data_IF_854074589118
#
_entry.id   IF_854074589118
#
_cell.length_a   1.000
_cell.length_b   1.000
_cell.length_c   1.000
_cell.angle_alpha   90.00
_cell.angle_beta   90.00
_cell.angle_gamma   90.00
#
_symmetry.space_group_name_H-M   'P 1'
#
loop_
_entity.id
_entity.type
_entity.pdbx_description
1 polymer ?
#
# COMPACT_ATOMS: atom_id res chain seq x y z
N UNK A 1 -22.34 40.79 27.44
CA UNK A 1 -23.14 40.62 26.82
C UNK A 1 -24.45 40.07 28.05
N UNK A 2 -25.44 40.05 27.67
CA UNK A 2 -26.69 39.69 28.25
C UNK A 2 -27.58 38.13 27.63
N UNK A 3 -27.80 37.66 28.31
CA UNK A 3 -28.98 36.05 28.36
C UNK A 3 -29.69 36.89 27.42
N UNK A 4 -29.99 36.35 26.21
CA UNK A 4 -31.15 36.38 25.15
C UNK A 4 -32.62 35.91 25.72
N UNK A 5 -32.84 36.68 26.89
CA UNK A 5 -34.30 36.46 27.09
C UNK A 5 -35.17 36.83 26.48
N UNK A 6 -36.57 36.51 26.28
CA UNK A 6 -38.05 36.99 26.02
C UNK A 6 -38.08 38.69 26.60
N UNK A 7 -38.26 38.65 27.74
CA UNK A 7 -37.90 39.88 27.78
C UNK A 7 -36.96 41.08 27.68
N UNK A 8 -35.45 40.27 27.41
CA UNK A 8 -34.45 41.40 26.70
C UNK A 8 -34.76 41.76 25.41
N UNK A 9 -35.38 40.50 24.20
CA UNK A 9 -35.46 40.37 22.95
C UNK A 9 -36.93 41.68 22.73
N UNK A 10 -37.56 42.00 23.30
CA UNK A 10 -39.29 42.72 23.28
C UNK A 10 -38.63 44.21 24.00
N UNK A 11 -37.74 44.39 24.68
CA UNK A 11 -36.90 45.84 24.58
C UNK A 11 -36.32 46.46 23.99
N UNK A 12 -35.47 45.63 23.46
CA UNK A 12 -35.19 46.06 22.37
C UNK A 12 -35.54 47.19 21.14
N UNK A 13 -34.83 48.36 21.19
CA UNK A 13 -35.93 49.02 19.98
C UNK A 13 -35.19 48.77 18.97
N UNK A 14 -35.86 49.15 17.61
CA UNK A 14 -35.35 49.01 16.39
C UNK A 14 -34.28 49.84 15.75
N UNK A 15 -33.31 48.71 15.28
CA UNK A 15 -32.29 50.09 14.92
C UNK A 15 -32.75 50.93 13.73
N UNK A 16 -32.53 52.26 13.85
CA UNK A 16 -32.33 53.16 13.24
C UNK A 16 -31.60 52.91 11.79
N UNK A 17 -30.23 52.38 11.45
CA UNK A 17 -29.63 52.27 10.48
C UNK A 17 -28.83 51.02 10.67
N UNK A 18 -28.90 50.43 9.61
CA UNK A 18 -28.31 48.87 9.76
C UNK A 18 -28.87 47.97 10.29
N UNK A 19 -27.80 47.11 11.04
CA UNK A 19 -28.75 45.69 11.56
C UNK A 19 -27.66 45.75 12.64
N UNK A 20 -28.36 45.68 14.08
CA UNK A 20 -27.42 45.74 15.31
C UNK A 20 -27.72 44.22 15.77
N UNK A 21 -26.52 43.48 15.80
CA UNK A 21 -26.08 41.99 16.60
C UNK A 21 -26.02 41.70 17.73
N UNK A 22 -26.85 41.22 18.12
CA UNK A 22 -26.87 41.30 20.19
C UNK A 22 -26.90 39.63 20.20
N UNK A 23 -25.36 39.00 20.88
CA UNK A 23 -24.95 37.50 20.88
C UNK A 23 -25.22 37.05 22.57
N UNK A 24 -25.69 36.00 23.09
CA UNK A 24 -26.23 35.06 23.69
C UNK A 24 -24.87 34.74 24.51
N UNK A 25 -24.98 35.09 25.75
CA UNK A 25 -23.99 34.89 26.53
C UNK A 25 -23.61 33.44 26.74
N UNK A 26 -24.93 32.30 26.79
CA UNK A 26 -24.95 30.89 27.08
C UNK A 26 -24.44 30.01 25.94
N UNK A 27 -25.13 30.17 24.85
CA UNK A 27 -25.17 29.82 23.73
C UNK A 27 -24.26 30.33 22.94
N UNK A 28 -23.01 30.00 22.80
CA UNK A 28 -22.27 30.26 22.05
C UNK A 28 -22.95 30.23 20.20
N UNK A 29 -22.56 31.22 19.51
CA UNK A 29 -23.41 31.67 18.07
C UNK A 29 -24.48 31.49 17.93
N UNK A 30 -25.73 32.14 18.61
CA UNK A 30 -27.08 32.69 18.40
C UNK A 30 -26.89 34.29 18.87
N UNK A 31 -27.58 34.53 18.14
CA UNK A 31 -27.01 36.33 17.94
C UNK A 31 -29.01 36.67 17.27
N UNK A 32 -29.22 37.32 18.01
CA UNK A 32 -30.42 38.40 17.30
C UNK A 32 -30.00 39.60 16.77
N UNK A 33 -30.56 39.66 15.44
CA UNK A 33 -30.46 40.73 14.55
C UNK A 33 -31.40 41.91 15.02
N UNK A 34 -31.43 42.71 15.46
CA UNK A 34 -32.34 43.64 15.12
C UNK A 34 -32.08 45.07 13.58
N UNK A 35 -33.00 45.13 12.98
CA UNK A 35 -33.14 45.64 11.94
C UNK A 35 -34.04 46.66 12.08
N UNK A 36 -34.24 47.69 10.82
CA UNK A 36 -35.37 48.83 11.04
C UNK A 36 -36.75 48.75 11.29
N UNK A 37 -37.33 47.02 10.90
CA UNK A 37 -38.86 46.69 11.19
C UNK A 37 -38.55 45.34 11.76
N UNK A 38 -37.86 44.37 11.94
CA UNK A 38 -37.58 43.39 12.00
C UNK A 38 -36.13 42.68 13.33
N UNK A 39 -36.89 41.95 14.06
CA UNK A 39 -35.79 40.81 15.00
C UNK A 39 -35.59 39.58 14.38
N UNK A 40 -34.51 38.82 14.01
CA UNK A 40 -34.48 37.93 13.76
C UNK A 40 -33.28 36.63 14.30
N UNK A 41 -33.74 35.77 14.60
CA UNK A 41 -32.84 34.90 15.14
C UNK A 41 -32.03 33.88 14.18
N UNK A 42 -31.18 34.38 14.44
CA UNK A 42 -29.66 33.25 13.68
C UNK A 42 -28.58 32.87 14.51
N UNK A 43 -28.17 31.36 14.16
CA UNK A 43 -27.03 30.86 14.57
C UNK A 43 -25.83 31.22 13.71
N UNK A 44 -24.65 31.54 14.15
CA UNK A 44 -23.38 31.48 13.74
C UNK A 44 -22.45 30.64 13.66
N UNK A 45 -21.79 29.69 12.83
CA UNK A 45 -20.11 29.01 13.70
C UNK A 45 -19.53 28.87 12.07
N UNK A 46 -18.40 28.58 12.65
CA UNK A 46 -17.25 28.65 11.71
C UNK A 46 -17.32 26.85 11.72
N UNK A 47 -17.19 26.44 10.52
CA UNK A 47 -16.70 25.25 10.01
C UNK A 47 -15.65 25.31 8.78
N UNK A 48 -15.05 24.25 9.03
CA UNK A 48 -13.53 24.52 7.77
C UNK A 48 -12.97 25.64 7.81
N UNK A 49 -12.89 26.67 8.86
CA UNK A 49 -12.86 27.93 8.24
C UNK A 49 -13.35 29.23 7.57
N UNK A 50 -14.77 28.97 7.34
CA UNK A 50 -15.82 29.48 6.94
C UNK A 50 -16.67 29.82 7.78
N UNK A 51 -17.50 30.75 7.75
CA UNK A 51 -18.29 31.22 9.06
C UNK A 51 -19.38 30.96 7.85
N UNK A 52 -20.60 29.83 8.48
CA UNK A 52 -22.21 29.21 8.39
C UNK A 52 -22.89 30.14 9.60
N UNK A 53 -23.71 30.56 8.83
CA UNK A 53 -24.96 31.14 9.05
C UNK A 53 -26.17 30.69 9.08
N UNK A 54 -27.20 30.27 9.71
CA UNK A 54 -28.30 29.23 9.65
C UNK A 54 -29.32 30.59 10.09
N UNK A 55 -30.45 30.91 9.48
CA UNK A 55 -32.11 31.42 10.16
C UNK A 55 -32.78 30.38 10.59
N UNK A 56 -33.09 30.79 12.00
CA UNK A 56 -33.29 30.35 13.11
C UNK A 56 -34.98 30.94 12.91
N UNK A 57 -35.63 32.03 12.84
CA UNK A 57 -36.57 32.67 12.56
C UNK A 57 -37.16 33.72 12.91
N UNK A 58 -38.04 34.54 12.97
CA UNK A 58 -38.39 35.61 13.07
C UNK A 58 -38.92 35.76 14.37
N UNK A 59 -38.39 37.37 15.41
CA UNK A 59 -39.21 37.21 16.84
C UNK A 59 -40.18 38.45 16.27
N UNK A 60 -41.86 38.14 17.11
CA UNK A 60 -41.82 37.55 18.35
C UNK A 60 -42.29 35.71 17.52
N UNK A 61 -42.43 35.19 16.10
CA UNK A 61 -42.88 34.10 16.07
C UNK A 61 -42.08 33.23 16.54
N UNK A 62 -40.69 33.07 16.97
CA UNK A 62 -39.91 32.43 17.58
C UNK A 62 -39.55 33.06 18.85
N UNK A 63 -39.97 32.54 19.96
CA UNK A 63 -40.09 32.88 21.16
C UNK A 63 -38.29 32.83 21.32
N UNK A 64 -37.63 33.35 22.43
CA UNK A 64 -36.36 33.74 22.95
C UNK A 64 -36.51 32.14 23.26
N UNK A 65 -37.03 31.26 24.09
CA UNK A 65 -37.34 29.91 24.50
C UNK A 65 -36.71 28.92 23.27
N UNK A 66 -37.56 29.12 22.46
CA UNK A 66 -37.68 28.20 21.11
C UNK A 66 -36.40 28.48 20.51
N UNK A 67 -36.27 29.91 19.80
CA UNK A 67 -34.77 30.36 19.35
C UNK A 67 -33.30 29.56 20.29
N UNK A 68 -33.17 29.72 21.29
CA UNK A 68 -32.13 28.87 22.42
C UNK A 68 -32.47 27.33 22.57
N UNK A 69 -33.63 27.12 22.00
CA UNK A 69 -33.60 25.68 21.85
C UNK A 69 -33.02 25.08 20.81
N UNK A 70 -33.67 25.84 19.87
CA UNK A 70 -32.99 25.22 18.18
C UNK A 70 -31.47 25.53 17.82
N UNK A 71 -30.73 26.83 18.66
CA UNK A 71 -29.50 26.38 18.44
C UNK A 71 -28.83 25.72 19.42
N UNK A 72 -28.88 25.25 20.50
CA UNK A 72 -28.55 24.35 21.09
C UNK A 72 -28.54 22.96 20.21
N UNK A 73 -29.97 22.59 19.81
CA UNK A 73 -29.75 21.44 18.11
C UNK A 73 -28.84 22.14 17.34
N UNK A 74 -28.62 23.35 16.99
CA UNK A 74 -27.87 23.59 15.56
C UNK A 74 -26.56 23.29 16.23
N UNK A 75 -26.18 24.03 17.59
CA UNK A 75 -24.79 23.71 17.89
C UNK A 75 -24.40 22.00 18.09
N UNK A 76 -25.14 21.71 18.41
CA UNK A 76 -24.84 19.97 18.71
C UNK A 76 -25.16 19.14 16.89
N UNK A 77 -25.74 19.58 15.94
CA UNK A 77 -26.14 19.22 14.79
C UNK A 77 -24.56 19.94 13.71
N UNK A 78 -24.06 20.83 13.71
CA UNK A 78 -22.67 21.70 13.39
C UNK A 78 -21.73 21.70 14.26
N UNK A 79 -22.26 21.01 15.84
CA UNK A 79 -20.90 20.12 16.77
C UNK A 79 -19.76 19.14 16.04
N UNK A 80 -21.32 18.03 15.64
CA UNK A 80 -21.36 16.50 15.25
C UNK A 80 -21.98 16.78 13.60
N UNK A 81 -20.58 17.09 12.46
CA UNK A 81 -21.39 16.85 11.69
C UNK A 81 -21.84 15.99 11.20
N UNK A 82 -23.19 15.86 11.04
CA UNK A 82 -24.39 14.70 11.25
C UNK A 82 -24.16 13.86 12.56
N UNK A 83 -25.61 13.21 13.36
CA UNK A 83 -25.63 12.88 14.28
C UNK A 83 -25.13 11.37 14.62
N UNK A 84 -24.52 10.71 14.99
CA UNK A 84 -24.57 9.68 15.71
C UNK A 84 -24.74 9.93 17.36
N UNK A 85 -26.06 9.39 17.82
CA UNK A 85 -25.71 8.86 19.42
C UNK A 85 -24.84 8.18 19.74
N UNK A 86 -24.64 8.58 21.34
CA UNK A 86 -22.98 8.55 22.19
C UNK A 86 -22.98 6.76 21.55
N UNK A 87 -21.32 6.79 20.59
CA UNK A 87 -20.86 5.47 19.86
C UNK A 87 -19.37 6.10 20.75
N UNK A 88 -18.54 5.28 20.73
CA UNK A 88 -17.48 5.52 20.29
C UNK A 88 -16.86 5.96 19.34
N UNK A 89 -16.13 7.33 19.05
CA UNK A 89 -16.10 8.33 17.96
C UNK A 89 -15.14 7.12 16.73
N UNK A 90 -15.28 7.38 15.52
CA UNK A 90 -14.57 6.48 14.44
C UNK A 90 -13.05 6.83 14.81
N UNK A 91 -12.68 5.53 14.93
CA UNK A 91 -11.14 5.80 15.50
C UNK A 91 -10.20 6.51 14.72
N UNK A 92 -8.88 7.51 15.05
CA UNK A 92 -8.15 7.53 14.09
C UNK A 92 -7.89 6.89 12.81
N UNK A 93 -7.29 7.26 11.75
CA UNK A 93 -6.62 6.58 10.95
C UNK A 93 -5.54 5.34 11.25
N UNK A 94 -4.72 6.18 12.66
CA UNK A 94 -3.64 5.68 13.33
C UNK A 94 -3.68 4.39 14.27
N UNK A 95 -5.08 4.94 14.52
CA UNK A 95 -5.85 3.65 15.83
C UNK A 95 -6.22 2.24 15.02
N UNK A 96 -6.74 2.60 14.02
CA UNK A 96 -7.50 2.21 12.56
C UNK A 96 -6.57 0.90 12.18
N UNK A 97 -4.77 1.76 11.79
CA UNK A 97 -4.04 0.87 11.59
C UNK A 97 -3.22 -0.13 12.02
N UNK A 98 -2.93 0.29 13.34
CA UNK A 98 -2.73 -0.20 14.41
C UNK A 98 -3.51 -1.70 14.74
N UNK A 99 -4.28 -1.30 14.61
CA UNK A 99 -6.19 -2.20 15.35
C UNK A 99 -5.87 -3.39 13.42
N UNK A 100 -5.88 -2.86 12.41
CA UNK A 100 -5.69 -3.72 11.62
C UNK A 100 -4.43 -4.72 11.37
N UNK A 101 -3.36 -4.07 12.14
CA UNK A 101 -2.16 -4.62 12.22
C UNK A 101 -1.88 -5.85 12.83
N UNK A 102 -2.63 -5.59 13.85
CA UNK A 102 -2.73 -6.32 15.22
C UNK A 102 -3.30 -8.26 15.15
N UNK A 103 -3.46 -8.01 13.42
CA UNK A 103 -4.92 -8.89 13.49
C UNK A 103 -3.73 -10.65 12.97
N UNK A 104 -3.71 -11.38 14.30
CA UNK A 104 -3.84 -12.90 14.19
C UNK A 104 -3.24 -13.56 12.87
N UNK A 105 -4.24 -13.20 11.86
CA UNK A 105 -3.84 -13.85 10.21
C UNK A 105 -3.13 -13.32 8.81
N UNK A 106 -2.27 -11.97 9.62
CA UNK A 106 -1.99 -11.11 8.62
C UNK A 106 -0.78 -11.70 7.96
N UNK A 107 -0.51 -11.37 7.09
CA UNK A 107 0.09 -12.08 5.63
C UNK A 107 1.40 -12.04 6.13
N UNK A 108 2.48 -10.91 6.23
CA UNK A 108 3.69 -11.59 6.90
C UNK A 108 4.47 -9.60 7.94
N UNK A 109 5.32 -10.16 8.35
CA UNK A 109 6.03 -8.59 8.99
C UNK A 109 6.33 -7.67 8.08
N UNK A 110 6.86 -8.18 7.29
CA UNK A 110 7.33 -7.42 5.86
C UNK A 110 5.76 -6.62 5.45
N UNK A 111 5.22 -7.13 5.16
CA UNK A 111 3.58 -6.61 4.84
C UNK A 111 2.93 -5.51 5.53
N UNK A 112 3.20 -5.76 7.41
CA UNK A 112 3.45 -4.88 8.17
C UNK A 112 3.83 -3.76 7.97
N UNK A 113 5.18 -3.67 8.04
CA UNK A 113 5.51 -2.67 7.62
C UNK A 113 5.58 -1.84 6.46
N UNK A 114 5.03 -2.40 5.45
CA UNK A 114 4.87 -2.19 4.14
C UNK A 114 3.34 -0.78 4.19
N UNK A 115 2.72 -1.32 4.38
CA UNK A 115 1.47 -0.56 5.35
C UNK A 115 1.54 0.22 5.87
N UNK A 116 2.36 0.51 7.54
CA UNK A 116 3.02 1.25 8.19
C UNK A 116 3.36 2.71 7.37
N UNK A 117 4.63 1.85 6.38
CA UNK A 117 5.25 2.86 5.61
C UNK A 117 4.37 3.97 4.80
N UNK A 118 3.49 3.00 3.85
CA UNK A 118 2.80 3.91 3.14
C UNK A 118 1.84 4.96 3.92
N UNK A 119 1.08 4.45 5.00
CA UNK A 119 0.56 5.36 6.01
C UNK A 119 1.14 6.38 6.28
N UNK A 120 1.97 6.43 6.35
CA UNK A 120 3.19 7.17 7.16
C UNK A 120 3.80 8.51 6.30
N UNK A 121 4.35 7.80 5.32
CA UNK A 121 4.79 8.53 4.10
C UNK A 121 3.42 9.22 3.42
N UNK A 122 2.61 8.58 2.72
CA UNK A 122 1.80 9.13 1.77
C UNK A 122 0.68 9.62 2.46
N UNK A 123 0.20 9.57 3.79
CA UNK A 123 -1.22 9.97 4.40
C UNK A 123 -0.88 10.32 5.58
N UNK A 124 0.24 11.04 5.74
CA UNK A 124 0.94 11.30 6.77
C UNK A 124 -0.37 12.33 7.68
N UNK A 125 -0.82 13.56 7.15
CA UNK A 125 -1.46 14.45 7.42
C UNK A 125 -2.94 13.89 7.72
N UNK A 126 -3.44 12.32 7.61
CA UNK A 126 -4.67 11.79 7.95
C UNK A 126 -4.48 11.09 8.81
N UNK A 127 -3.27 10.75 9.85
CA UNK A 127 -3.32 9.61 10.38
C UNK A 127 -4.20 10.15 12.07
N UNK A 128 -3.92 11.31 12.18
CA UNK A 128 -4.65 11.86 13.70
C UNK A 128 -5.90 12.04 13.26
N UNK A 129 -6.65 12.07 12.06
CA UNK A 129 -8.08 12.51 11.49
C UNK A 129 -8.52 11.12 11.76
N UNK A 130 -10.24 11.11 12.50
CA UNK A 130 -11.01 10.07 12.46
C UNK A 130 -11.45 9.99 11.26
N UNK A 131 -11.90 8.36 10.74
CA UNK A 131 -11.86 7.84 9.43
C UNK A 131 -13.20 8.49 8.59
N UNK A 132 -14.15 9.24 10.29
CA UNK A 132 -15.44 9.78 9.40
C UNK A 132 -15.20 10.80 8.71
N UNK A 133 -14.05 11.49 9.25
CA UNK A 133 -13.97 12.91 8.57
C UNK A 133 -12.76 13.28 7.62
N UNK A 134 -12.40 11.66 6.92
CA UNK A 134 -11.73 11.41 5.84
C UNK A 134 -12.93 11.16 4.36
N UNK A 135 -12.36 12.68 3.96
CA UNK A 135 -14.12 12.97 2.38
C UNK A 135 -13.69 12.05 1.00
N UNK A 136 -14.67 12.00 0.38
CA UNK A 136 -14.19 11.56 -0.59
C UNK A 136 -13.50 12.51 -1.28
N UNK A 137 -13.35 13.86 -1.44
CA UNK A 137 -12.60 14.84 -2.20
C UNK A 137 -11.51 14.42 -1.59
N UNK A 138 -11.23 14.50 -0.41
CA UNK A 138 -9.70 14.41 0.32
C UNK A 138 -9.51 13.11 -0.34
N UNK A 139 -9.72 12.09 -0.73
CA UNK A 139 -9.14 10.70 -1.33
C UNK A 139 -8.41 11.14 -2.96
N UNK A 140 -9.94 11.68 -3.46
CA UNK A 140 -9.87 12.15 -4.68
C UNK A 140 -8.82 13.05 -5.22
N UNK A 141 -8.28 14.10 -4.15
CA UNK A 141 -7.35 15.11 -4.25
C UNK A 141 -5.78 14.18 -3.78
N UNK A 142 -5.58 13.57 -2.85
CA UNK A 142 -4.53 12.76 -2.71
C UNK A 142 -4.46 11.42 -3.42
N UNK A 143 -5.44 11.22 -4.25
CA UNK A 143 -4.58 10.12 -5.51
C UNK A 143 -4.56 11.19 -6.45
N UNK A 144 -4.24 12.21 -6.82
CA UNK A 144 -4.10 12.74 -8.05
C UNK A 144 -2.78 14.10 -7.64
N UNK A 145 -2.55 13.84 -6.46
CA UNK A 145 -1.14 14.36 -6.03
C UNK A 145 -0.25 13.44 -5.95
N UNK A 146 -0.17 12.27 -5.96
CA UNK A 146 0.29 11.11 -6.26
C UNK A 146 0.53 10.60 -7.43
N UNK A 147 -0.11 11.16 -8.67
CA UNK A 147 -0.70 10.83 -10.20
C UNK A 147 1.17 10.43 -11.15
N UNK A 148 2.13 11.57 -10.31
CA UNK A 148 3.64 10.95 -11.14
C UNK A 148 3.88 9.56 -10.82
N UNK A 149 3.45 8.80 -9.91
CA UNK A 149 3.68 7.55 -9.88
C UNK A 149 2.49 6.73 -9.36
N UNK A 150 1.95 6.36 -10.47
CA UNK A 150 0.54 5.88 -10.25
C UNK A 150 0.25 3.95 -9.05
N UNK A 151 1.37 3.68 -9.63
CA UNK A 151 1.38 2.56 -8.83
C UNK A 151 1.42 2.78 -7.30
N UNK A 152 2.43 3.90 -6.60
CA UNK A 152 2.19 4.05 -5.43
C UNK A 152 0.85 4.82 -5.09
N UNK A 153 0.34 5.35 -5.89
CA UNK A 153 -1.19 6.46 -5.22
C UNK A 153 -2.06 4.94 -4.92
N UNK A 154 -2.22 4.48 -6.52
CA UNK A 154 -3.05 3.32 -5.89
C UNK A 154 -2.44 2.01 -4.90
N UNK A 155 -1.69 2.18 -4.78
CA UNK A 155 -1.25 1.30 -3.32
C UNK A 155 -1.36 1.90 -1.85
N UNK A 156 -1.19 2.90 -1.92
CA UNK A 156 -1.42 3.98 -0.85
C UNK A 156 -3.06 3.90 -0.54
N UNK A 157 -3.92 4.11 -1.39
CA UNK A 157 -5.22 3.89 -1.38
C UNK A 157 -5.65 2.89 -1.01
N UNK A 158 -5.46 1.66 -1.98
CA UNK A 158 -5.82 0.18 -1.29
C UNK A 158 -5.37 -0.40 -0.08
N UNK A 159 -4.48 0.48 0.80
CA UNK A 159 -4.28 0.12 1.77
C UNK A 159 -5.22 0.64 2.43
N UNK A 160 -5.27 2.23 2.89
CA UNK A 160 -6.36 2.79 3.27
C UNK A 160 -7.67 1.86 3.34
N UNK A 161 -8.06 1.77 2.06
CA UNK A 161 -9.40 0.62 1.63
C UNK A 161 -9.65 0.18 2.49
N UNK A 162 -8.39 -0.76 2.75
CA UNK A 162 -8.23 -2.39 3.67
C UNK A 162 -8.19 -2.11 4.91
N UNK A 163 -7.66 -1.08 5.59
CA UNK A 163 -7.77 -0.37 7.32
C UNK A 163 -9.21 -0.16 7.07
N UNK A 164 -9.76 1.02 6.43
CA UNK A 164 -11.28 1.21 6.31
C UNK A 164 -12.22 0.60 6.96
N UNK A 165 -12.25 -0.64 5.88
CA UNK A 165 -13.33 -1.57 5.63
C UNK A 165 -13.32 -2.61 6.38
N UNK A 166 -11.88 -2.55 7.73
CA UNK A 166 -11.93 -3.25 8.69
C UNK A 166 -12.59 -2.45 9.84
N UNK A 167 -11.92 -1.44 9.95
CA UNK A 167 -12.95 -0.46 10.77
C UNK A 167 -14.46 -1.02 10.83
N UNK A 168 -15.02 -0.29 8.94
CA UNK A 168 -16.35 -0.71 9.59
C UNK A 168 -16.76 -1.62 9.83
N UNK A 169 -15.89 -2.62 10.50
CA UNK A 169 -16.67 -4.50 11.11
C UNK A 169 -17.34 -3.78 12.05
N UNK A 170 -16.31 -2.86 12.94
CA UNK A 170 -16.86 -2.76 14.19
C UNK A 170 -17.30 -1.43 14.91
N UNK A 171 -17.05 -0.30 13.87
CA UNK A 171 -17.17 1.09 14.13
C UNK A 171 -18.43 1.44 12.87
N UNK A 172 -19.23 2.18 13.02
CA UNK A 172 -20.16 2.90 12.17
C UNK A 172 -20.08 3.71 11.14
N UNK A 173 -19.05 3.37 10.10
CA UNK A 173 -18.70 4.13 9.21
C UNK A 173 -19.13 4.08 7.92
N UNK A 174 -19.16 5.40 6.89
CA UNK A 174 -19.92 4.89 6.14
C UNK A 174 -19.15 3.69 5.20
N UNK A 175 -19.66 3.87 3.57
CA UNK A 175 -18.89 3.58 2.57
C UNK A 175 -17.78 4.17 2.43
N UNK A 176 -16.22 3.50 2.44
CA UNK A 176 -15.14 3.94 2.14
C UNK A 176 -14.97 5.09 1.06
N UNK A 177 -14.38 6.01 0.99
CA UNK A 177 -14.46 7.47 0.20
C UNK A 177 -13.70 7.58 -0.90
N UNK A 178 -12.59 6.27 -0.93
CA UNK A 178 -12.09 5.20 -2.08
C UNK A 178 -13.35 4.76 -3.27
N UNK A 179 -14.21 5.07 -3.03
CA UNK A 179 -15.17 4.83 -3.91
C UNK A 179 -15.07 5.83 -5.26
N UNK A 180 -14.52 7.02 -4.47
CA UNK A 180 -14.85 8.24 -5.43
C UNK A 180 -13.35 8.03 -6.72
N UNK A 181 -12.91 7.50 -6.62
CA UNK A 181 -11.68 7.39 -7.48
C UNK A 181 -11.52 6.55 -8.70
N UNK A 182 -11.09 7.06 -9.38
CA UNK A 182 -10.64 6.20 -10.99
C UNK A 182 -9.61 5.84 -10.66
N UNK A 183 -9.16 4.43 -10.27
CA UNK A 183 -7.98 3.54 -10.15
C UNK A 183 -6.59 3.67 -11.39
N UNK A 184 -5.86 4.29 -11.36
CA UNK A 184 -4.43 4.52 -12.70
C UNK A 184 -4.48 2.95 -13.02
N UNK A 185 -4.11 3.17 -14.57
CA UNK A 185 -4.18 1.95 -15.30
C UNK A 185 -2.53 1.77 -14.86
N UNK A 186 -2.29 0.53 -13.99
CA UNK A 186 -0.62 0.24 -14.07
C UNK A 186 -0.05 -0.46 -15.06
N UNK A 187 1.26 -0.08 -15.58
CA UNK A 187 1.21 -0.99 -16.39
C UNK A 187 2.91 -1.29 -15.72
N UNK A 188 2.50 -3.03 -15.35
CA UNK A 188 3.96 -3.59 -14.52
C UNK A 188 5.17 -3.50 -15.83
N UNK A 189 6.03 -2.99 -14.58
CA UNK A 189 7.35 -3.36 -15.54
C UNK A 189 7.81 -4.61 -17.03
N UNK A 190 7.79 -4.72 -17.74
CA UNK A 190 8.08 -5.60 -18.63
C UNK A 190 9.30 -6.22 -18.96
N UNK A 191 10.27 -5.51 -18.50
CA UNK A 191 11.81 -5.62 -19.10
C UNK A 191 12.51 -6.80 -18.49
N UNK A 192 12.58 -7.58 -19.42
CA UNK A 192 13.74 -8.71 -19.63
C UNK A 192 15.51 -8.36 -19.47
N UNK A 193 16.57 -9.03 -19.72
CA UNK A 193 17.64 -9.15 -20.09
C UNK A 193 18.14 -9.68 -21.21
N UNK A 194 18.00 -8.18 -22.34
CA UNK A 194 18.07 -8.30 -23.90
C UNK A 194 19.16 -9.21 -24.15
N UNK A 195 20.82 -8.22 -23.87
CA UNK A 195 21.91 -8.78 -24.52
C UNK A 195 22.59 -9.27 -23.11
N UNK A 196 22.30 -10.60 -22.97
CA UNK A 196 23.05 -11.77 -22.38
C UNK A 196 24.52 -11.86 -22.41
N UNK A 197 24.89 -11.47 -23.13
CA UNK A 197 26.62 -10.85 -23.25
C UNK A 197 27.29 -10.49 -22.91
N UNK A 198 26.15 -8.63 -22.77
CA UNK A 198 26.47 -7.29 -22.10
C UNK A 198 26.62 -7.32 -21.06
N UNK A 199 25.33 -8.59 -20.37
CA UNK A 199 25.06 -8.71 -18.49
C UNK A 199 25.65 -9.99 -18.70
N UNK A 200 26.69 -10.57 -18.99
CA UNK A 200 27.45 -11.31 -18.71
C UNK A 200 29.18 -10.72 -18.31
N UNK A 201 29.35 -9.53 -18.77
CA UNK A 201 30.32 -8.84 -18.92
C UNK A 201 29.89 -7.52 -17.70
N UNK A 202 28.91 -7.62 -17.46
CA UNK A 202 28.77 -6.60 -16.29
C UNK A 202 28.91 -7.32 -14.87
N UNK A 203 28.28 -8.68 -14.87
CA UNK A 203 28.59 -9.19 -14.15
C UNK A 203 30.00 -9.83 -13.28
N UNK A 204 30.68 -9.98 -14.63
CA UNK A 204 32.15 -10.26 -14.68
C UNK A 204 33.32 -9.37 -13.74
N UNK A 205 32.22 -7.83 -14.21
CA UNK A 205 33.16 -6.65 -13.93
C UNK A 205 32.96 -6.45 -12.51
N UNK A 206 32.02 -6.94 -11.25
CA UNK A 206 31.19 -6.57 -10.13
C UNK A 206 32.68 -7.30 -8.87
N UNK A 207 33.06 -6.15 -8.38
CA UNK A 207 33.77 -6.57 -7.56
C UNK A 207 33.91 -6.93 -6.34
N UNK A 208 32.95 -7.04 -5.78
CA UNK A 208 32.13 -8.40 -4.82
C UNK A 208 31.60 -9.16 -5.46
N UNK A 209 32.22 -10.58 -5.01
CA UNK A 209 31.84 -11.99 -5.91
C UNK A 209 30.22 -12.37 -5.32
N UNK A 210 30.40 -12.12 -4.01
CA UNK A 210 28.80 -12.86 -3.40
C UNK A 210 27.40 -11.82 -4.24
N UNK A 211 27.91 -10.72 -4.95
CA UNK A 211 26.77 -10.05 -6.12
C UNK A 211 27.06 -10.38 -7.46
N UNK A 212 28.23 -11.25 -7.28
CA UNK A 212 28.13 -11.63 -9.09
C UNK A 212 27.43 -13.17 -8.76
N UNK A 213 27.61 -13.85 -7.82
CA UNK A 213 27.02 -15.04 -7.69
C UNK A 213 25.73 -14.79 -7.37
N UNK A 214 25.05 -13.89 -6.44
CA UNK A 214 23.61 -13.62 -6.29
C UNK A 214 23.29 -13.58 -7.74
N UNK A 215 23.65 -12.35 -8.67
CA UNK A 215 22.61 -12.57 -9.92
C UNK A 215 22.97 -13.46 -10.72
N UNK A 216 23.67 -14.51 -10.83
CA UNK A 216 24.19 -16.07 -11.38
C UNK A 216 22.93 -16.49 -11.10
N UNK A 217 23.37 -16.76 -9.99
CA UNK A 217 21.56 -17.75 -9.37
C UNK A 217 21.12 -17.09 -9.63
N UNK A 218 20.57 -16.00 -9.54
CA UNK A 218 18.39 -15.30 -9.89
C UNK A 218 18.34 -16.03 -11.24
N UNK A 219 19.62 -15.88 -12.53
CA UNK A 219 19.09 -15.73 -13.93
C UNK A 219 19.06 -17.11 -13.80
N UNK A 220 20.48 -18.24 -13.30
CA UNK A 220 20.24 -19.59 -13.60
C UNK A 220 18.73 -20.54 -12.97
N UNK A 221 18.35 -19.73 -11.68
CA UNK A 221 17.11 -20.43 -11.01
C UNK A 221 15.88 -20.02 -11.02
N UNK A 222 15.89 -18.66 -11.43
CA UNK A 222 14.54 -17.76 -11.45
C UNK A 222 14.31 -17.50 -9.81
N UNK A 223 15.00 -17.98 -9.25
CA UNK A 223 14.39 -17.46 -7.44
C UNK A 223 13.90 -16.12 -7.34
N UNK A 224 13.09 -16.24 -6.22
CA UNK A 224 12.53 -14.89 -6.20
C UNK A 224 13.71 -14.01 -5.30
N UNK A 225 13.82 -12.93 -5.78
CA UNK A 225 15.22 -12.34 -4.72
C UNK A 225 14.97 -12.80 -3.33
N UNK A 226 13.90 -12.29 -1.94
CA UNK A 226 13.95 -12.57 -0.99
C UNK A 226 14.30 -14.14 -0.84
N UNK A 227 14.02 -15.29 -1.66
CA UNK A 227 13.90 -16.20 -1.62
C UNK A 227 15.89 -16.50 -1.64
N UNK A 228 16.46 -15.78 -2.37
CA UNK A 228 18.27 -16.22 -2.86
C UNK A 228 18.56 -15.72 -1.85
N UNK A 229 18.59 -14.40 -0.86
CA UNK A 229 19.16 -13.77 -0.11
C UNK A 229 19.17 -13.98 1.12
N UNK A 230 17.85 -14.63 1.17
CA UNK A 230 17.67 -15.65 2.75
C UNK A 230 18.37 -17.05 2.77
N UNK A 231 19.07 -17.61 1.52
CA UNK A 231 19.02 -19.01 1.62
C UNK A 231 20.06 -19.71 2.67
N UNK A 232 20.06 -20.72 3.12
CA UNK A 232 21.10 -21.35 4.13
C UNK A 232 21.64 -22.53 3.25
N UNK A 233 22.87 -22.39 3.63
CA UNK A 233 24.05 -23.79 3.41
C UNK A 233 23.12 -25.31 3.63
N UNK A 234 22.34 -25.58 4.53
CA UNK A 234 21.37 -26.58 5.16
C UNK A 234 20.21 -26.78 4.09
N UNK A 235 20.13 -25.51 3.42
CA UNK A 235 18.84 -25.92 2.38
C UNK A 235 19.47 -26.01 0.71
N UNK A 236 20.64 -26.33 0.71
CA UNK A 236 21.51 -26.61 -0.95
C UNK A 236 21.84 -28.14 -0.64
N UNK A 237 20.97 -29.09 -1.33
CA UNK A 237 21.27 -30.01 -1.49
C UNK A 237 22.09 -30.73 -2.98
N UNK A 238 22.23 -31.66 -2.91
CA UNK A 238 23.00 -32.63 -4.10
C UNK A 238 22.06 -32.31 -5.40
N UNK A 239 20.81 -32.48 -5.16
CA UNK A 239 19.47 -32.79 -5.99
C UNK A 239 18.85 -31.51 -6.10
N UNK A 240 18.62 -30.81 -5.39
CA UNK A 240 18.03 -29.84 -5.54
C UNK A 240 18.18 -28.29 -4.45
N UNK A 241 17.46 -27.44 -4.28
CA UNK A 241 17.27 -26.08 -3.03
C UNK A 241 16.21 -26.42 -2.58
N UNK A 242 16.11 -26.36 -1.28
CA UNK A 242 14.96 -26.36 -0.59
C UNK A 242 14.25 -25.07 -0.02
N UNK A 243 13.49 -24.32 0.04
CA UNK A 243 13.00 -23.27 0.22
C UNK A 243 11.75 -24.12 1.71
N UNK A 244 12.03 -24.26 2.87
CA UNK A 244 11.06 -24.40 3.55
C UNK A 244 10.34 -23.68 3.84
N UNK A 245 9.53 -22.16 3.85
CA UNK A 245 8.73 -21.54 3.17
C UNK A 245 8.94 -20.11 2.22
N UNK A 246 8.18 -20.25 1.48
CA UNK A 246 8.66 -19.39 0.31
C UNK A 246 7.14 -18.36 0.85
N UNK A 247 7.61 -17.07 -0.38
CA UNK A 247 6.34 -15.97 -0.22
C UNK A 247 4.75 -16.36 -0.02
N UNK A 248 4.21 -17.81 -0.84
CA UNK A 248 3.17 -17.86 -0.93
C UNK A 248 2.77 -19.30 0.11
N UNK A 249 3.84 -19.31 1.24
CA UNK A 249 3.08 -20.15 2.82
C UNK A 249 3.64 -21.53 2.47
N UNK A 250 4.01 -21.94 1.54
CA UNK A 250 4.36 -23.06 0.89
C UNK A 250 5.59 -23.71 0.92
N UNK A 251 6.41 -24.62 0.92
CA UNK A 251 7.40 -25.16 0.60
C UNK A 251 7.81 -25.89 -0.61
N UNK A 252 8.73 -25.27 -1.47
CA UNK A 252 9.29 -25.32 -2.86
C UNK A 252 10.29 -25.97 -2.70
N UNK A 253 11.05 -27.10 -3.37
CA UNK A 253 11.89 -27.84 -3.90
C UNK A 253 12.24 -27.51 -5.37
N UNK A 254 13.45 -27.09 -5.42
CA UNK A 254 13.68 -26.96 -7.42
C UNK A 254 14.56 -27.33 -7.23
N UNK A 255 14.76 -28.29 -8.77
CA UNK A 255 16.03 -28.90 -8.61
C UNK A 255 17.27 -27.97 -9.48
N UNK A 256 18.47 -28.40 -8.91
CA UNK A 256 19.25 -27.83 -9.33
C UNK A 256 20.55 -28.70 -10.17
N UNK A 257 21.42 -28.56 -10.82
CA UNK A 257 22.41 -29.28 -11.63
C UNK A 257 23.60 -28.85 -10.81
N UNK A 258 24.70 -29.62 -12.11
CA UNK A 258 26.17 -28.86 -11.24
C UNK A 258 26.63 -27.89 -11.65
N UNK A 259 25.73 -26.58 -12.85
CA UNK A 259 26.23 -25.44 -12.94
C UNK A 259 25.77 -24.65 -11.81
N UNK A 260 24.80 -24.72 -11.26
CA UNK A 260 24.43 -24.15 -9.77
C UNK A 260 25.12 -24.62 -8.50
N UNK A 261 25.89 -25.71 -8.55
CA UNK A 261 26.66 -25.82 -7.79
C UNK A 261 27.93 -25.28 -7.95
N UNK A 262 28.65 -25.20 -9.22
CA UNK A 262 29.90 -23.99 -9.96
C UNK A 262 29.39 -22.51 -9.48
N UNK A 263 28.14 -22.40 -9.76
CA UNK A 263 27.97 -20.65 -9.23
C UNK A 263 28.01 -20.10 -8.03
N UNK A 264 27.65 -21.32 -7.62
CA UNK A 264 27.53 -21.16 -5.73
C UNK A 264 28.84 -21.64 -5.01
N UNK A 265 30.07 -22.18 -5.75
CA UNK A 265 31.55 -22.75 -5.05
C UNK A 265 32.24 -21.43 -4.46
N UNK A 266 32.26 -20.54 -4.50
CA UNK A 266 33.23 -19.29 -4.42
C UNK A 266 32.91 -18.61 -3.13
N UNK A 267 31.04 -19.22 -2.61
CA UNK A 267 30.98 -18.40 -1.28
C UNK A 267 30.95 -19.39 -0.60
N UNK A 268 31.36 -20.80 -0.67
CA UNK A 268 30.96 -22.16 0.45
C UNK A 268 31.94 -21.67 1.71
N UNK A 269 33.47 -20.84 1.09
CA UNK A 269 34.23 -21.02 2.14
C UNK A 269 33.70 -19.05 3.11
N UNK A 270 33.09 -18.70 2.58
CA UNK A 270 32.59 -17.18 3.57
C UNK A 270 31.53 -17.52 4.71
N UNK A 271 31.01 -18.35 4.53
CA UNK A 271 29.52 -18.68 5.60
C UNK A 271 29.40 -20.32 6.07
N UNK A 272 29.41 -20.43 7.31
CA UNK A 272 28.73 -22.01 7.51
C UNK A 272 26.96 -21.95 6.99
N UNK A 273 26.40 -20.86 7.49
CA UNK A 273 24.82 -21.02 7.63
C UNK A 273 24.58 -20.02 6.52
N UNK A 274 25.18 -19.14 6.12
CA UNK A 274 24.04 -18.11 4.96
C UNK A 274 25.27 -18.17 3.47
N UNK A 275 23.81 -18.62 2.48
CA UNK A 275 25.27 -18.51 0.86
C UNK A 275 25.74 -17.39 0.69
N UNK A 276 24.60 -15.99 1.02
CA UNK A 276 24.97 -15.09 0.47
C UNK A 276 25.63 -14.02 2.01
N UNK A 277 26.76 -14.30 2.68
CA UNK A 277 26.73 -13.93 3.69
C UNK A 277 27.21 -12.06 3.58
N UNK A 278 26.81 -11.19 5.08
CA UNK A 278 26.91 -9.72 5.19
C UNK A 278 27.65 -9.44 6.22
N UNK A 279 28.84 -9.35 6.35
CA UNK A 279 29.41 -9.18 8.16
C UNK A 279 28.36 -7.81 8.55
N UNK A 280 28.30 -7.04 7.49
CA UNK A 280 27.59 -5.75 8.25
C UNK A 280 26.52 -5.58 8.25
N UNK A 281 25.88 -7.00 8.03
CA UNK A 281 24.46 -7.05 8.41
C UNK A 281 24.24 -7.93 9.68
N UNK A 282 22.65 -6.64 10.23
CA UNK A 282 22.41 -6.97 11.21
C UNK A 282 21.25 -8.59 11.71
N UNK A 283 21.46 -8.86 10.21
CA UNK A 283 20.50 -10.19 10.11
C UNK A 283 21.65 -11.48 9.39
N UNK A 284 23.08 -11.36 9.12
CA UNK A 284 24.31 -11.74 8.83
C UNK A 284 24.01 -12.36 7.37
N UNK A 285 23.34 -11.73 6.67
CA UNK A 285 23.39 -11.79 4.68
C UNK A 285 22.65 -10.16 4.24
N UNK A 286 23.45 -10.36 2.90
CA UNK A 286 22.80 -8.95 2.49
C UNK A 286 21.61 -8.86 2.18
N UNK A 287 21.44 -7.49 2.48
CA UNK A 287 19.93 -6.92 2.58
C UNK A 287 19.37 -6.64 0.98
N UNK A 288 20.75 -5.49 0.97
CA UNK A 288 20.25 -5.52 -0.65
C UNK A 288 21.21 -5.36 -1.60
N UNK A 289 21.41 -6.42 -2.53
CA UNK A 289 22.06 -6.49 -3.79
C UNK A 289 22.65 -5.15 -4.31
N UNK A 290 24.22 -4.64 -4.49
CA UNK A 290 24.86 -3.67 -5.28
C UNK A 290 23.24 -3.33 -6.12
N UNK A 291 23.23 -1.96 -6.70
CA UNK A 291 22.37 -1.52 -7.87
C UNK A 291 23.03 -1.89 -9.31
N UNK A 292 22.16 -2.22 -10.26
CA UNK A 292 22.45 -2.75 -11.61
C UNK A 292 22.10 -2.26 -11.99
N UNK A 293 22.11 -2.22 -14.10
CA UNK A 293 21.06 -1.65 -15.08
C UNK A 293 19.72 -2.67 -14.85
N UNK A 294 20.26 -3.71 -14.60
CA UNK A 294 18.74 -4.43 -14.37
C UNK A 294 18.49 -5.30 -12.60
N UNK A 295 17.15 -5.58 -12.65
CA UNK A 295 16.48 -5.57 -11.72
C UNK A 295 16.58 -6.98 -11.50
N UNK A 296 16.89 -7.71 -9.98
CA UNK A 296 16.29 -9.09 -9.67
C UNK A 296 14.64 -9.91 -10.09
N UNK A 297 14.08 -9.01 -10.88
CA UNK A 297 12.86 -9.54 -11.02
C UNK A 297 13.00 -9.75 -12.62
N UNK A 298 14.02 -8.31 -13.33
CA UNK A 298 14.39 -8.47 -14.87
C UNK A 298 15.14 -9.81 -14.89
N UNK A 299 15.98 -10.33 -13.98
CA UNK A 299 16.39 -11.82 -14.28
C UNK A 299 15.43 -13.13 -13.93
N UNK A 300 14.80 -12.90 -13.06
CA UNK A 300 13.58 -13.69 -13.27
C UNK A 300 12.88 -13.99 -14.22
N UNK A 301 12.10 -13.01 -15.03
CA UNK A 301 11.74 -13.02 -16.53
C UNK A 301 12.31 -13.19 -17.20
N UNK A 302 13.74 -13.31 -17.12
CA UNK A 302 14.94 -13.41 -18.50
C UNK A 302 14.68 -14.88 -18.78
N UNK A 303 14.84 -15.59 -17.21
CA UNK A 303 14.74 -16.87 -16.40
C UNK A 303 13.71 -18.08 -17.36
N UNK A 304 12.21 -16.99 -17.33
CA UNK A 304 10.99 -17.60 -17.46
C UNK A 304 11.11 -17.31 -19.51
N UNK A 305 11.39 -16.03 -20.01
CA UNK A 305 11.57 -15.89 -21.20
C UNK A 305 12.10 -17.26 -21.88
N UNK A 306 13.33 -16.93 -21.31
CA UNK A 306 14.55 -18.21 -21.91
C UNK A 306 13.89 -19.67 -21.95
N UNK A 307 13.35 -19.77 -21.21
CA UNK A 307 13.11 -21.50 -20.96
C UNK A 307 11.78 -21.59 -22.04
N UNK A 308 10.66 -20.56 -22.43
CA UNK A 308 9.56 -20.63 -23.45
C UNK A 308 10.20 -20.79 -24.66
N UNK A 309 11.40 -19.77 -24.78
CA UNK A 309 11.86 -19.60 -25.81
C UNK A 309 12.88 -20.99 -26.36
N UNK A 310 13.22 -21.66 -25.21
CA UNK A 310 14.11 -22.96 -25.56
C UNK A 310 13.06 -24.41 -25.73
N UNK A 311 11.74 -24.27 -25.67
CA UNK A 311 10.47 -24.76 -26.35
C UNK A 311 10.00 -25.72 -24.55
N UNK A 312 10.32 -25.20 -23.20
CA UNK A 312 10.05 -25.45 -22.08
C UNK A 312 8.84 -25.11 -22.10
N UNK A 313 7.61 -26.07 -21.82
CA UNK A 313 6.06 -25.61 -21.85
C UNK A 313 5.97 -24.71 -20.72
N UNK A 314 5.24 -23.61 -20.52
CA UNK A 314 4.26 -22.75 -19.55
C UNK A 314 4.27 -22.97 -18.35
N UNK A 315 3.50 -24.75 -18.63
CA UNK A 315 3.13 -25.37 -17.07
C UNK A 315 4.79 -25.27 -16.34
N UNK A 316 5.64 -25.75 -16.73
CA UNK A 316 6.55 -26.57 -16.74
C UNK A 316 7.75 -25.39 -15.72
N UNK A 317 7.75 -24.45 -17.00
CA UNK A 317 8.18 -23.02 -16.63
C UNK A 317 7.76 -22.31 -15.41
N UNK A 318 6.11 -22.62 -15.42
CA UNK A 318 5.98 -21.77 -13.94
C UNK A 318 5.88 -22.72 -12.62
N UNK A 319 5.97 -24.23 -12.50
CA UNK A 319 6.48 -24.95 -11.50
C UNK A 319 8.05 -24.75 -11.10
N UNK A 320 8.87 -24.35 -12.07
CA UNK A 320 10.27 -24.24 -11.74
C UNK A 320 10.37 -22.91 -10.85
N UNK A 321 9.52 -22.14 -11.42
CA UNK A 321 9.39 -20.55 -10.50
C UNK A 321 8.75 -20.70 -9.33
N UNK A 322 7.69 -21.99 -9.30
CA UNK A 322 7.12 -21.79 -7.93
C UNK A 322 5.39 -20.97 -7.93
N UNK A 323 5.17 -20.55 -9.48
CA UNK A 323 4.26 -19.98 -9.81
C UNK A 323 2.62 -20.94 -8.85
N UNK A 324 1.68 -20.40 -8.69
CA UNK A 324 0.71 -21.13 -8.03
C UNK A 324 -0.75 -21.34 -9.54
N UNK A 325 -0.27 -22.54 -9.73
CA UNK A 325 -1.06 -23.35 -10.85
C UNK A 325 -2.35 -22.83 -10.88
N UNK A 326 -2.92 -22.33 -12.63
CA UNK A 326 -4.54 -21.64 -12.25
C UNK A 326 -5.48 -22.72 -12.47
N UNK A 327 -4.92 -24.14 -12.11
CA UNK A 327 -6.10 -24.65 -12.37
C UNK A 327 -5.90 -25.61 -11.24
N UNK A 328 -7.39 -26.18 -11.32
CA UNK A 328 -7.44 -26.93 -9.49
C UNK A 328 -6.59 -28.00 -9.19
N UNK A 329 -6.24 -28.89 -10.49
CA UNK A 329 -5.86 -30.19 -10.62
C UNK A 329 -4.50 -29.58 -10.28
N UNK A 330 -3.96 -28.69 -11.27
CA UNK A 330 -2.61 -28.28 -10.85
C UNK A 330 -2.09 -28.00 -9.37
N UNK A 331 -3.05 -27.29 -8.48
CA UNK A 331 -2.76 -26.76 -7.27
C UNK A 331 -3.36 -28.39 -6.22
N UNK A 332 -3.80 -29.09 -6.35
CA UNK A 332 -4.35 -29.76 -5.58
C UNK A 332 -3.70 -31.58 -5.99
N UNK A 333 -3.23 -31.95 -7.18
CA UNK A 333 -3.35 -33.28 -7.85
C UNK A 333 -1.63 -34.20 -8.34
N UNK A 334 -1.09 -32.58 -9.02
CA UNK A 334 0.13 -32.47 -9.74
C UNK A 334 1.26 -32.01 -9.30
N UNK A 335 2.02 -32.27 -8.25
CA UNK A 335 3.49 -31.81 -8.01
C UNK A 335 4.43 -32.82 -9.05
N UNK A 336 4.92 -32.37 -10.09
CA UNK A 336 5.73 -33.23 -11.11
C UNK A 336 7.09 -33.17 -10.06
N UNK A 337 7.74 -34.54 -9.96
CA UNK A 337 8.80 -34.90 -9.22
C UNK A 337 9.83 -33.82 -9.67
N UNK A 338 11.00 -34.49 -9.26
CA UNK A 338 12.18 -32.85 -8.95
C UNK A 338 12.91 -33.85 -10.39
N UNK A 339 13.31 -35.18 -10.62
CA UNK A 339 13.48 -35.55 -11.89
C UNK A 339 12.58 -35.39 -13.12
N UNK A 340 11.20 -35.34 -12.85
CA UNK A 340 10.56 -34.35 -14.14
C UNK A 340 10.75 -33.22 -14.79
N UNK A 341 11.19 -32.47 -13.72
CA UNK A 341 11.55 -30.99 -14.12
C UNK A 341 13.21 -30.58 -14.47
N UNK A 342 13.78 -31.72 -13.92
CA UNK A 342 15.37 -31.58 -14.05
C UNK A 342 15.63 -31.56 -16.10
N UNK A 343 15.29 -31.87 -16.79
CA UNK A 343 15.17 -31.76 -18.40
C UNK A 343 14.93 -30.93 -18.55
N UNK A 344 14.08 -29.66 -18.13
CA UNK A 344 13.73 -28.51 -18.22
C UNK A 344 15.04 -27.81 -17.95
N UNK A 345 15.01 -28.02 -16.89
CA UNK A 345 16.34 -27.18 -15.83
C UNK A 345 17.72 -27.02 -16.34
N UNK A 346 17.79 -28.66 -17.10
CA UNK A 346 18.98 -28.42 -18.24
C UNK A 346 18.57 -27.83 -19.22
N UNK A 347 17.45 -28.25 -20.24
CA UNK A 347 17.54 -26.86 -21.38
C UNK A 347 17.56 -25.63 -21.22
N UNK A 348 16.97 -25.12 -19.82
CA UNK A 348 16.93 -23.77 -19.53
C UNK A 348 18.62 -22.99 -19.64
N UNK A 349 19.24 -24.28 -19.08
CA UNK A 349 21.07 -23.39 -18.73
C UNK A 349 21.59 -23.68 -19.40
N UNK A 350 21.46 -24.69 -20.53
CA UNK A 350 22.36 -24.81 -21.35
C UNK A 350 22.35 -23.28 -22.41
N UNK A 351 20.76 -23.15 -22.55
CA UNK A 351 20.20 -22.06 -23.54
C UNK A 351 20.87 -20.52 -22.89
N UNK A 352 20.52 -20.70 -21.68
CA UNK A 352 21.53 -19.40 -20.84
C UNK A 352 23.07 -19.35 -21.25
N UNK A 353 23.33 -20.25 -21.22
CA UNK A 353 25.20 -20.36 -21.19
C UNK A 353 25.54 -19.75 -22.90
N UNK A 354 24.79 -20.60 -23.60
CA UNK A 354 24.82 -20.00 -24.90
C UNK A 354 24.48 -18.53 -25.28
N UNK A 355 23.45 -18.07 -24.70
CA UNK A 355 23.74 -16.70 -25.35
C UNK A 355 24.22 -15.69 -24.72
N UNK A 356 24.78 -16.12 -23.72
CA UNK A 356 26.11 -15.43 -22.86
C UNK A 356 27.68 -15.39 -23.60
N UNK A 357 27.87 -16.78 -24.77
CA UNK A 357 28.60 -16.28 -25.61
C UNK A 357 28.38 -16.16 -26.96
N UNK A 358 27.37 -15.91 -27.15
CA UNK A 358 26.71 -15.33 -28.37
C UNK A 358 27.00 -13.93 -28.17
N UNK A 359 27.99 -13.22 -29.36
CA UNK A 359 27.75 -12.09 -29.46
C UNK A 359 26.82 -11.86 -30.49
N UNK A 360 26.02 -10.95 -29.85
CA UNK A 360 24.31 -10.67 -30.55
C UNK A 360 24.88 -9.66 -31.78
N UNK A 361 24.99 -10.22 -33.09
CA UNK A 361 24.83 -9.58 -33.90
C UNK A 361 23.36 -8.63 -34.08
N UNK A 362 23.42 -7.28 -33.99
CA UNK A 362 22.17 -6.77 -34.27
C UNK A 362 21.36 -6.65 -35.37
N UNK A 363 20.26 -7.55 -35.24
CA UNK A 363 19.13 -7.95 -36.12
C UNK A 363 18.22 -7.09 -36.33
N UNK A 364 18.60 -6.48 -37.51
CA UNK A 364 17.76 -5.47 -38.22
C UNK A 364 15.94 -5.69 -37.72
N UNK A 365 15.32 -5.20 -37.23
CA UNK A 365 13.55 -5.20 -37.10
C UNK A 365 13.43 -4.06 -38.38
N UNK A 366 13.02 -4.71 -39.48
CA UNK A 366 12.18 -4.55 -40.57
C UNK A 366 11.17 -3.93 -39.60
#
# INVERSE_FOLDING_TARGET
MPKLTETYAKKLSFSPEGTQKYWDTEIKGLVLFVGKRSKTWYFQKDVGGQTKRVLIGRHPVISSQAARQTAMELALEMGRGAGKAAQIGAPTLQTATEAYLARPKLRSDQYKHGVRAYMENQLKDWLRLPLDEITKSMVVRRHQQLADNPSTANHALRYFRSIYNHARRTHDLPECPTMAIEWYEEQPDGRTIEDLSEWRRTIDGLRNPIHTVFYELLLFTGLRKGEALNLEWKNVYEDRIHLPMTKNGRSFDLPILQTHHDILAPLKPLSRKWVFPSPKSATGYITGPQRMKWSAHAHRRTFATVAMEAGVLEEVVGRLLNHTPLSITGQRYTLPSLDALRPAMETVCAELKERQQSRVQPGSRA
#
